data_IF_721417510920
#
_entry.id   IF_721417510920
#
_cell.length_a   1.000
_cell.length_b   1.000
_cell.length_c   1.000
_cell.angle_alpha   90.00
_cell.angle_beta   90.00
_cell.angle_gamma   90.00
#
_symmetry.space_group_name_H-M   'P 1'
#
loop_
_entity.id
_entity.type
_entity.pdbx_description
1 polymer ?
#
# COMPACT_ATOMS: atom_id res chain seq x y z
N UNK A 1 14.16 -15.10 50.96
CA UNK A 1 13.94 -15.94 50.07
C UNK A 1 12.70 -15.36 49.21
N UNK A 2 11.28 -15.05 49.85
CA UNK A 2 10.56 -14.81 49.07
C UNK A 2 10.43 -13.74 48.43
N UNK A 3 10.99 -12.34 48.68
CA UNK A 3 11.23 -11.31 48.06
C UNK A 3 11.79 -11.32 46.34
N UNK A 4 12.97 -12.20 46.62
CA UNK A 4 13.42 -12.72 45.31
C UNK A 4 12.97 -13.61 44.04
N UNK A 5 12.01 -14.36 44.76
CA UNK A 5 10.80 -14.91 43.97
C UNK A 5 9.85 -14.11 43.77
N UNK A 6 9.58 -13.45 44.06
CA UNK A 6 8.74 -11.95 43.43
C UNK A 6 8.83 -11.08 42.07
N UNK A 7 10.65 -11.04 43.17
CA UNK A 7 11.30 -10.40 41.79
C UNK A 7 11.46 -10.48 40.49
N UNK A 8 11.85 -12.53 40.52
CA UNK A 8 11.73 -13.40 39.38
C UNK A 8 10.91 -13.49 38.66
N UNK A 9 9.43 -13.51 39.73
CA UNK A 9 8.35 -13.85 38.80
C UNK A 9 7.39 -12.68 38.23
N UNK A 10 7.92 -11.21 38.78
CA UNK A 10 7.74 -10.10 37.96
C UNK A 10 8.80 -9.75 36.60
N UNK A 11 9.50 -10.33 36.48
CA UNK A 11 10.84 -10.26 35.98
C UNK A 11 10.04 -11.24 34.72
N UNK A 12 9.63 -12.34 34.59
CA UNK A 12 9.03 -13.34 33.93
C UNK A 12 7.87 -13.08 33.26
N UNK A 13 7.00 -12.26 34.30
CA UNK A 13 5.78 -11.61 33.48
C UNK A 13 6.19 -10.32 32.14
N UNK A 14 7.21 -9.45 32.69
CA UNK A 14 7.36 -8.47 32.40
C UNK A 14 7.42 -8.92 30.65
N UNK A 15 8.63 -10.14 30.65
CA UNK A 15 9.34 -10.50 29.20
C UNK A 15 8.35 -10.94 28.55
N UNK A 16 7.27 -12.32 29.34
CA UNK A 16 6.19 -12.53 28.89
C UNK A 16 5.31 -11.34 28.23
N UNK A 17 5.02 -10.52 29.12
CA UNK A 17 4.43 -9.38 27.98
C UNK A 17 5.03 -8.83 26.94
N UNK A 18 6.12 -8.48 26.92
CA UNK A 18 6.74 -7.95 25.83
C UNK A 18 7.42 -8.49 24.92
N UNK A 19 7.00 -9.96 24.78
CA UNK A 19 7.16 -10.73 23.72
C UNK A 19 5.83 -11.24 23.34
N UNK A 20 4.42 -11.24 23.88
CA UNK A 20 3.25 -11.16 23.71
C UNK A 20 3.09 -9.74 22.81
N UNK A 21 3.29 -8.61 23.12
CA UNK A 21 3.05 -7.50 22.58
C UNK A 21 3.94 -7.26 20.92
N UNK A 22 4.92 -8.06 20.93
CA UNK A 22 5.71 -8.09 19.60
C UNK A 22 4.73 -9.56 18.42
N UNK A 23 4.23 -9.93 19.33
CA UNK A 23 3.36 -10.93 18.48
C UNK A 23 2.18 -10.31 17.58
N UNK A 24 0.90 -9.80 18.53
CA UNK A 24 0.29 -8.49 18.39
C UNK A 24 0.60 -7.92 17.23
N UNK A 25 1.16 -7.15 17.44
CA UNK A 25 1.89 -6.35 16.20
C UNK A 25 2.27 -6.77 14.80
N UNK A 26 2.85 -8.32 14.88
CA UNK A 26 2.83 -8.54 13.65
C UNK A 26 1.89 -9.10 13.02
N UNK A 27 0.68 -9.77 13.83
CA UNK A 27 -0.65 -10.04 13.09
C UNK A 27 -1.85 -8.85 12.54
N UNK A 28 -0.99 -7.30 13.45
CA UNK A 28 -1.84 -6.19 13.22
C UNK A 28 -1.57 -5.36 11.79
N UNK A 29 0.04 -6.04 11.15
CA UNK A 29 0.33 -5.32 10.06
C UNK A 29 -0.51 -5.85 8.84
N UNK A 30 -1.54 -5.13 8.44
CA UNK A 30 -1.70 -4.74 7.38
C UNK A 30 -1.01 -4.21 6.25
N UNK A 31 -0.30 -4.46 5.51
CA UNK A 31 0.01 -3.96 5.12
C UNK A 31 -0.58 -3.48 3.66
N UNK A 32 -1.35 -2.16 3.88
CA UNK A 32 -1.99 -1.26 2.38
C UNK A 32 -1.14 -0.37 1.68
N UNK A 33 -0.92 -0.53 0.40
CA UNK A 33 -0.03 0.53 -0.62
C UNK A 33 -1.32 1.48 -0.77
N UNK A 34 -0.70 2.60 -0.41
CA UNK A 34 -1.08 3.62 -0.79
C UNK A 34 -0.63 4.41 -2.17
N UNK A 35 -1.41 4.14 -3.39
CA UNK A 35 -1.33 4.35 -4.53
C UNK A 35 -1.56 5.86 -4.97
N UNK A 36 -2.32 6.44 -4.27
CA UNK A 36 -2.43 7.93 -4.15
C UNK A 36 -1.57 8.96 -4.59
N UNK A 37 -0.10 8.00 -3.87
CA UNK A 37 1.03 9.53 -3.76
C UNK A 37 1.62 8.46 -4.90
N UNK A 38 1.45 7.87 -5.71
CA UNK A 38 2.18 7.29 -6.91
C UNK A 38 2.23 8.15 -8.22
N UNK A 39 3.00 7.65 -8.89
CA UNK A 39 2.97 8.34 -10.42
C UNK A 39 2.01 7.98 -10.90
N UNK A 40 0.58 8.34 -11.38
CA UNK A 40 -0.10 7.54 -12.20
C UNK A 40 -0.45 8.64 -13.63
N UNK A 41 -0.48 7.90 -14.65
CA UNK A 41 -0.81 8.54 -15.97
C UNK A 41 -2.19 7.85 -16.51
N UNK A 42 -2.48 8.55 -17.17
CA UNK A 42 -3.44 9.16 -18.19
C UNK A 42 -3.55 8.99 -19.80
N UNK A 43 -4.58 8.56 -20.77
CA UNK A 43 -4.48 8.43 -21.76
C UNK A 43 -6.28 8.55 -22.23
N UNK A 44 -6.85 9.03 -22.99
CA UNK A 44 -8.10 8.93 -23.70
C UNK A 44 -8.52 7.85 -24.65
N UNK A 45 -9.17 7.05 -25.04
CA UNK A 45 -9.18 6.35 -26.09
C UNK A 45 -10.43 4.67 -25.64
N UNK A 46 -10.94 4.60 -26.34
CA UNK A 46 -11.84 3.59 -26.13
C UNK A 46 -11.33 1.80 -26.46
N UNK A 47 -9.93 1.99 -27.41
CA UNK A 47 -9.01 0.77 -27.65
C UNK A 47 -7.92 0.51 -26.29
N UNK A 48 -8.05 -0.80 -26.52
CA UNK A 48 -6.90 -1.25 -25.02
C UNK A 48 -5.46 -1.23 -25.25
N UNK A 49 -4.76 -0.03 -24.67
CA UNK A 49 -3.45 0.40 -24.95
C UNK A 49 -2.68 -0.32 -25.21
N UNK A 50 -1.77 -0.24 -26.51
CA UNK A 50 -0.68 -1.13 -26.56
C UNK A 50 0.83 -0.73 -26.17
N UNK A 51 1.81 -1.53 -26.09
CA UNK A 51 3.02 -0.92 -25.81
C UNK A 51 3.52 -0.01 -26.83
N UNK A 52 3.15 -0.08 -27.97
CA UNK A 52 3.22 1.48 -29.21
C UNK A 52 3.07 2.39 -28.93
N UNK A 53 2.26 2.99 -28.23
CA UNK A 53 1.08 4.12 -27.82
C UNK A 53 2.31 5.07 -26.47
N UNK A 54 3.29 4.83 -26.11
CA UNK A 54 3.50 5.49 -25.46
C UNK A 54 3.46 7.02 -25.01
N UNK A 55 3.50 7.71 -26.16
CA UNK A 55 3.43 8.75 -26.49
C UNK A 55 2.20 9.37 -25.84
N UNK A 56 1.10 8.75 -25.87
CA UNK A 56 -0.51 8.89 -25.87
C UNK A 56 -0.84 9.56 -24.23
N UNK A 57 0.18 8.81 -23.09
CA UNK A 57 0.11 9.06 -21.73
C UNK A 57 0.25 10.27 -21.31
N UNK A 58 -0.33 10.61 -20.64
CA UNK A 58 -0.15 12.50 -19.68
C UNK A 58 -0.65 12.00 -18.44
N UNK A 59 0.59 12.80 -17.77
CA UNK A 59 0.53 13.19 -16.23
C UNK A 59 -0.72 12.81 -15.46
N UNK A 60 -0.90 12.74 -14.24
CA UNK A 60 -2.03 13.08 -13.73
C UNK A 60 -1.77 12.47 -11.96
N UNK A 61 -2.15 13.42 -11.24
CA UNK A 61 -1.68 13.47 -9.85
C UNK A 61 -2.22 12.13 -8.83
N UNK A 62 -3.49 11.84 -9.50
CA UNK A 62 -3.77 10.62 -8.76
C UNK A 62 -5.08 10.39 -9.41
N UNK A 63 -5.54 9.20 -9.52
CA UNK A 63 -6.53 8.96 -10.34
C UNK A 63 -8.31 9.89 -10.26
N UNK A 64 -8.25 10.35 -11.48
CA UNK A 64 -9.18 11.79 -11.27
C UNK A 64 -9.62 11.80 -12.64
N UNK A 65 -10.60 12.59 -12.42
CA UNK A 65 -10.89 12.41 -14.17
C UNK A 65 -10.01 13.83 -14.63
N UNK A 66 -9.97 13.22 -15.98
CA UNK A 66 -8.83 13.59 -16.72
C UNK A 66 -9.24 14.94 -17.47
N UNK A 67 -8.73 16.31 -17.47
CA UNK A 67 -8.88 17.33 -17.93
C UNK A 67 -8.78 17.10 -19.71
N UNK A 68 -9.97 18.02 -20.18
CA UNK A 68 -10.18 18.31 -21.69
C UNK A 68 -10.75 16.88 -22.18
N UNK A 69 -11.97 16.62 -21.67
CA UNK A 69 -12.59 15.28 -22.24
C UNK A 69 -12.96 15.84 -23.07
N UNK A 70 -13.26 16.76 -23.89
CA UNK A 70 -13.55 16.88 -25.23
C UNK A 70 -14.88 16.03 -26.36
N UNK A 71 -15.51 15.77 -25.46
CA UNK A 71 -16.83 14.32 -25.50
C UNK A 71 -16.03 13.01 -25.82
N UNK A 72 -14.99 12.64 -25.41
CA UNK A 72 -14.33 11.19 -25.16
C UNK A 72 -14.87 11.17 -23.93
N UNK A 73 -15.33 9.54 -24.04
CA UNK A 73 -16.23 8.41 -23.11
C UNK A 73 -14.90 7.67 -22.65
N UNK A 74 -14.26 7.28 -23.00
CA UNK A 74 -13.58 5.98 -22.25
C UNK A 74 -11.80 6.68 -21.86
N UNK A 75 -11.87 6.33 -20.84
CA UNK A 75 -9.81 6.36 -20.58
C UNK A 75 -9.43 5.64 -19.79
N UNK A 76 -8.45 5.32 -19.98
CA UNK A 76 -7.30 4.34 -19.51
C UNK A 76 -6.20 5.40 -18.50
N UNK A 77 -5.97 4.04 -17.33
CA UNK A 77 -4.99 4.80 -16.54
C UNK A 77 -3.79 3.45 -16.14
N UNK A 78 -2.63 3.98 -16.02
CA UNK A 78 -1.55 3.56 -15.19
C UNK A 78 -0.91 3.93 -14.25
N UNK A 79 -0.08 3.09 -13.63
CA UNK A 79 0.54 3.31 -12.75
C UNK A 79 1.60 2.05 -12.61
N UNK A 80 3.30 2.73 -11.89
CA UNK A 80 4.40 1.58 -11.39
C UNK A 80 3.77 1.09 -10.26
N UNK A 81 3.85 -0.20 -9.86
CA UNK A 81 3.33 -0.42 -8.92
C UNK A 81 5.27 -0.77 -8.18
N UNK A 82 4.43 -0.36 -6.88
CA UNK A 82 6.38 -0.59 -6.37
C UNK A 82 6.51 -2.15 -6.27
N UNK A 83 7.98 -2.69 -5.94
CA UNK A 83 8.63 -3.72 -6.20
C UNK A 83 7.88 -4.93 -5.10
N UNK A 84 8.13 -3.99 -3.71
CA UNK A 84 7.34 -5.13 -2.55
C UNK A 84 5.81 -4.87 -2.51
N UNK A 85 4.73 -6.27 -3.16
CA UNK A 85 3.02 -5.53 -2.63
C UNK A 85 3.11 -6.93 -1.62
N UNK A 86 1.58 -6.40 -0.87
CA UNK A 86 1.32 -7.08 -0.22
C UNK A 86 0.78 -8.96 -0.41
N UNK A 87 1.15 -9.93 0.22
CA UNK A 87 1.11 -10.99 -0.66
C UNK A 87 -0.68 -11.09 -0.63
N UNK A 88 -1.39 -10.60 0.51
CA UNK A 88 -2.42 -10.71 -0.11
C UNK A 88 -3.31 -9.51 -0.35
N UNK A 89 -3.56 -9.18 -1.82
CA UNK A 89 -4.21 -8.28 -2.37
C UNK A 89 -5.27 -7.40 -1.64
#
# INVERSE_FOLDING_TARGET
MKEQKIKKLIFIALMSFLSFSQTLYAFSKDSFIDLSKTKWDYRWGDSLPTAKEENDWQRIDFPSNPPLREGRENVWYRVVLPLDLPSDP
#
